data_IF_139470011219
#
_entry.id   IF_139470011219
#
_cell.length_a   1.000
_cell.length_b   1.000
_cell.length_c   1.000
_cell.angle_alpha   90.00
_cell.angle_beta   90.00
_cell.angle_gamma   90.00
#
_symmetry.space_group_name_H-M   'P 1'
#
loop_
_entity.id
_entity.type
_entity.pdbx_description
1 polymer ?
#
# COMPACT_ATOMS: atom_id res chain seq x y z
N UNK A 1 -35.65 -22.86 53.92
CA UNK A 1 -34.19 -23.41 53.13
C UNK A 1 -34.48 -24.31 51.91
N UNK A 2 -35.98 -25.07 52.02
CA UNK A 2 -36.41 -25.58 50.76
C UNK A 2 -36.09 -24.82 49.30
N UNK A 3 -37.41 -23.82 49.40
CA UNK A 3 -37.28 -23.23 48.28
C UNK A 3 -35.61 -22.25 47.85
N UNK A 4 -35.00 -22.40 48.48
CA UNK A 4 -33.40 -21.46 48.23
C UNK A 4 -32.65 -22.81 47.53
N UNK A 5 -32.62 -23.97 47.92
CA UNK A 5 -32.65 -25.42 47.54
C UNK A 5 -32.99 -25.89 46.18
N UNK A 6 -34.17 -25.63 46.35
CA UNK A 6 -35.15 -25.96 44.44
C UNK A 6 -34.70 -24.53 43.78
N UNK A 7 -34.92 -23.36 44.61
CA UNK A 7 -34.02 -22.39 42.61
C UNK A 7 -32.25 -22.57 42.78
N UNK A 8 -31.63 -23.24 43.39
CA UNK A 8 -29.96 -23.32 43.67
C UNK A 8 -30.15 -24.54 42.41
N UNK A 9 -31.13 -25.43 42.43
CA UNK A 9 -31.08 -26.74 41.71
C UNK A 9 -31.37 -26.37 40.05
N UNK A 10 -32.41 -25.75 40.17
CA UNK A 10 -32.72 -24.89 38.60
C UNK A 10 -32.21 -24.35 38.07
N UNK A 11 -31.25 -23.00 38.78
CA UNK A 11 -30.25 -22.61 38.29
C UNK A 11 -28.87 -23.25 37.53
N UNK A 12 -28.97 -24.68 38.74
CA UNK A 12 -27.60 -25.31 37.98
C UNK A 12 -28.16 -25.87 36.62
N UNK A 13 -29.23 -26.81 36.51
CA UNK A 13 -29.73 -27.09 35.17
C UNK A 13 -30.08 -25.99 34.10
N UNK A 14 -30.12 -25.03 34.12
CA UNK A 14 -30.41 -23.71 33.52
C UNK A 14 -28.78 -23.72 33.16
N UNK A 15 -28.04 -23.49 33.73
CA UNK A 15 -26.42 -23.14 33.54
C UNK A 15 -26.12 -25.01 32.72
N UNK A 16 -26.40 -25.78 33.30
CA UNK A 16 -25.85 -27.27 32.65
C UNK A 16 -26.37 -26.89 31.15
N UNK A 17 -27.43 -26.45 30.46
CA UNK A 17 -28.37 -26.26 29.54
C UNK A 17 -27.81 -25.42 28.65
N UNK A 18 -27.24 -24.33 29.03
CA UNK A 18 -26.25 -23.52 28.70
C UNK A 18 -24.84 -23.50 27.87
N UNK A 19 -24.19 -24.24 28.87
CA UNK A 19 -23.07 -25.46 28.85
C UNK A 19 -23.12 -26.22 27.65
N UNK A 20 -24.03 -26.74 28.08
CA UNK A 20 -24.20 -28.06 26.35
C UNK A 20 -24.45 -27.54 24.91
N UNK A 21 -25.14 -26.23 24.96
CA UNK A 21 -25.37 -25.13 23.64
C UNK A 21 -24.44 -24.51 23.69
N UNK A 22 -23.35 -24.10 24.44
CA UNK A 22 -22.02 -23.67 24.07
C UNK A 22 -21.04 -24.77 23.06
N UNK A 23 -20.87 -25.96 23.73
CA UNK A 23 -20.28 -26.76 23.64
C UNK A 23 -20.94 -27.58 22.33
N UNK A 24 -21.73 -27.87 21.79
CA UNK A 24 -22.47 -28.00 20.50
C UNK A 24 -22.33 -26.72 19.63
N UNK A 25 -22.50 -25.76 19.81
CA UNK A 25 -22.17 -24.38 19.27
C UNK A 25 -20.91 -24.48 18.91
N UNK A 26 -19.65 -24.64 19.82
CA UNK A 26 -18.48 -25.05 19.35
C UNK A 26 -18.08 -26.00 18.54
N UNK A 27 -18.78 -27.00 18.61
CA UNK A 27 -18.23 -28.16 17.44
C UNK A 27 -18.69 -27.66 16.52
N UNK A 28 -20.13 -27.46 16.51
CA UNK A 28 -20.55 -27.16 15.09
C UNK A 28 -19.48 -26.45 14.50
N UNK A 29 -19.16 -24.95 15.10
CA UNK A 29 -18.14 -23.78 14.61
C UNK A 29 -16.85 -24.45 13.75
N UNK A 30 -16.16 -25.55 15.05
CA UNK A 30 -15.03 -26.14 14.89
C UNK A 30 -15.18 -27.40 13.45
N UNK A 31 -16.45 -27.72 13.13
CA UNK A 31 -16.26 -28.19 12.14
C UNK A 31 -16.63 -27.46 11.19
N UNK A 32 -17.49 -26.12 11.09
CA UNK A 32 -17.77 -25.44 9.56
C UNK A 32 -15.97 -24.84 9.11
N UNK A 33 -15.44 -24.57 10.48
CA UNK A 33 -13.59 -23.81 10.10
C UNK A 33 -12.94 -24.99 9.41
N UNK A 34 -12.96 -26.20 10.20
CA UNK A 34 -12.23 -27.44 9.33
C UNK A 34 -12.97 -27.86 8.05
N UNK A 35 -14.16 -28.02 7.14
CA UNK A 35 -14.79 -28.09 6.56
C UNK A 35 -13.83 -26.62 5.00
N UNK A 36 -14.05 -25.42 5.63
CA UNK A 36 -14.08 -24.48 4.64
C UNK A 36 -12.03 -24.43 4.21
N UNK A 37 -11.71 -24.79 5.75
CA UNK A 37 -10.39 -24.66 5.43
C UNK A 37 -9.68 -25.88 4.32
N UNK A 38 -10.54 -27.13 4.11
CA UNK A 38 -10.40 -27.90 3.39
C UNK A 38 -10.30 -27.96 1.79
N UNK A 39 -11.65 -27.07 1.35
CA UNK A 39 -11.85 -26.35 0.46
C UNK A 39 -11.45 -25.27 -0.37
N UNK A 40 -10.77 -24.14 1.01
CA UNK A 40 -9.89 -23.40 0.71
C UNK A 40 -8.26 -23.95 0.02
N UNK A 41 -8.07 -24.92 0.59
CA UNK A 41 -6.74 -25.25 0.12
C UNK A 41 -6.68 -26.08 -0.96
N UNK A 42 -7.92 -26.51 -1.59
CA UNK A 42 -8.04 -27.40 -2.70
C UNK A 42 -8.10 -26.25 -3.56
N UNK A 43 -9.12 -25.32 -3.61
CA UNK A 43 -8.92 -23.90 -3.83
C UNK A 43 -7.59 -22.89 -4.32
N UNK A 44 -7.19 -23.05 -3.18
CA UNK A 44 -5.69 -23.02 -3.74
C UNK A 44 -4.43 -23.51 -4.65
N UNK A 45 -4.83 -25.08 -4.70
CA UNK A 45 -3.99 -25.88 -5.25
C UNK A 45 -4.53 -25.43 -6.72
N UNK A 46 -5.74 -25.44 -7.14
CA UNK A 46 -5.97 -24.96 -8.31
C UNK A 46 -5.48 -23.82 -8.87
N UNK A 47 -6.02 -22.66 -7.91
CA UNK A 47 -5.44 -21.63 -8.79
C UNK A 47 -3.96 -21.48 -8.73
N UNK A 48 -2.96 -22.26 -8.29
CA UNK A 48 -1.68 -22.43 -8.42
C UNK A 48 -1.67 -23.33 -9.52
N UNK A 49 -2.08 -24.03 -10.05
CA UNK A 49 -1.78 -24.64 -10.78
C UNK A 49 -2.47 -23.79 -12.41
N UNK A 50 -3.55 -22.86 -12.46
CA UNK A 50 -3.69 -22.42 -13.30
C UNK A 50 -2.74 -21.19 -13.50
N UNK A 51 -2.36 -20.84 -12.57
CA UNK A 51 -1.10 -19.30 -12.64
C UNK A 51 -0.20 -20.03 -12.98
N UNK A 52 -0.03 -21.26 -12.87
CA UNK A 52 1.34 -22.07 -13.41
C UNK A 52 1.39 -22.14 -15.03
N UNK A 53 0.12 -22.65 -15.25
CA UNK A 53 -0.31 -23.13 -16.98
C UNK A 53 -0.35 -21.70 -17.71
N UNK A 54 -0.44 -20.52 -17.05
CA UNK A 54 -0.75 -19.30 -17.84
C UNK A 54 0.67 -18.59 -17.70
N UNK A 55 1.52 -18.58 -17.04
CA UNK A 55 2.73 -18.32 -16.97
C UNK A 55 3.89 -18.96 -18.17
N UNK A 56 3.68 -20.06 -17.81
CA UNK A 56 4.11 -21.40 -19.51
C UNK A 56 3.58 -20.43 -20.39
N UNK A 57 2.41 -20.69 -20.67
CA UNK A 57 1.69 -20.26 -22.23
C UNK A 57 2.64 -19.15 -22.13
N UNK A 58 2.32 -18.12 -21.55
CA UNK A 58 3.28 -16.63 -21.45
C UNK A 58 4.23 -17.06 -22.45
N UNK A 59 5.10 -17.54 -21.57
CA UNK A 59 6.59 -17.94 -21.87
C UNK A 59 6.79 -18.62 -23.13
N UNK A 60 6.19 -18.98 -23.39
CA UNK A 60 6.07 -19.90 -24.93
C UNK A 60 5.60 -19.27 -25.96
N UNK A 61 4.42 -18.23 -25.70
CA UNK A 61 4.57 -17.47 -26.83
C UNK A 61 5.18 -16.00 -26.99
N UNK A 62 6.15 -15.67 -26.29
CA UNK A 62 6.86 -14.98 -26.05
C UNK A 62 8.20 -15.34 -26.96
N UNK A 63 8.95 -17.05 -26.80
CA UNK A 63 10.15 -17.82 -27.22
C UNK A 63 9.45 -17.96 -28.46
N UNK A 64 8.12 -18.28 -29.16
CA UNK A 64 7.74 -18.32 -30.17
C UNK A 64 7.48 -17.18 -31.25
N UNK A 65 7.11 -15.84 -30.58
CA UNK A 65 7.38 -15.14 -31.61
C UNK A 65 8.84 -14.00 -31.82
N UNK A 66 9.68 -14.87 -30.32
CA UNK A 66 11.18 -14.22 -30.83
C UNK A 66 11.58 -14.66 -31.73
N UNK A 67 11.35 -16.28 -32.26
CA UNK A 67 12.07 -16.86 -32.97
C UNK A 67 11.09 -16.93 -34.59
N UNK A 68 10.59 -15.98 -34.69
CA UNK A 68 9.34 -14.90 -35.49
C UNK A 68 8.23 -16.21 -35.94
N UNK A 69 7.98 -17.73 -35.78
CA UNK A 69 7.62 -18.56 -35.84
C UNK A 69 5.69 -18.30 -35.98
N UNK A 70 5.48 -17.08 -35.25
CA UNK A 70 4.08 -16.65 -34.95
C UNK A 70 3.78 -15.70 -35.52
N UNK A 71 2.17 -15.55 -36.57
CA UNK A 71 2.28 -13.93 -36.69
C UNK A 71 2.07 -13.29 -35.61
N UNK A 72 2.39 -11.64 -36.18
CA UNK A 72 2.36 -10.72 -34.66
C UNK A 72 0.96 -10.89 -34.55
N UNK A 73 0.09 -10.53 -35.28
CA UNK A 73 -1.35 -10.60 -35.12
C UNK A 73 -1.96 -11.74 -34.50
N UNK A 74 -1.58 -12.94 -34.50
CA UNK A 74 -2.36 -13.81 -34.08
C UNK A 74 -1.72 -13.76 -32.21
N UNK A 75 -0.14 -13.99 -32.30
CA UNK A 75 0.61 -13.29 -30.81
C UNK A 75 -0.24 -12.42 -30.21
N UNK A 76 -0.51 -11.12 -30.61
CA UNK A 76 -1.50 -10.08 -29.91
C UNK A 76 -2.61 -10.40 -29.41
N UNK A 77 -3.41 -11.14 -30.46
CA UNK A 77 -4.84 -12.00 -30.03
C UNK A 77 -4.90 -12.61 -28.63
N UNK A 78 -3.83 -14.04 -28.59
CA UNK A 78 -3.70 -15.01 -27.54
C UNK A 78 -2.65 -14.20 -26.11
N UNK A 79 -2.14 -13.11 -26.10
CA UNK A 79 -1.85 -12.42 -25.36
C UNK A 79 -2.84 -11.71 -24.79
N UNK A 80 -3.77 -10.92 -25.53
CA UNK A 80 -5.16 -10.38 -24.81
C UNK A 80 -5.86 -11.16 -24.42
N UNK A 81 -6.37 -12.92 -25.15
CA UNK A 81 -6.56 -13.69 -24.14
C UNK A 81 -6.48 -14.27 -22.90
N UNK A 82 -5.35 -14.17 -22.78
CA UNK A 82 -4.29 -14.50 -21.71
C UNK A 82 -4.84 -13.18 -20.78
N UNK A 83 -4.67 -12.02 -21.22
CA UNK A 83 -4.61 -11.01 -19.64
C UNK A 83 -6.01 -10.82 -19.60
N UNK A 84 -7.46 -11.11 -20.44
CA UNK A 84 -8.71 -11.57 -19.93
C UNK A 84 -8.64 -12.72 -19.24
N UNK A 85 -7.97 -13.94 -18.75
CA UNK A 85 -8.08 -14.46 -17.86
C UNK A 85 -7.70 -14.45 -17.14
N UNK A 86 -6.18 -13.45 -16.76
CA UNK A 86 -5.87 -13.13 -16.05
C UNK A 86 -6.48 -12.16 -15.28
N UNK A 87 -7.60 -11.46 -15.59
CA UNK A 87 -8.76 -10.09 -15.28
C UNK A 87 -9.60 -11.06 -14.58
N UNK A 88 -9.79 -12.13 -15.37
CA UNK A 88 -11.33 -12.81 -14.23
C UNK A 88 -10.92 -13.60 -13.54
N UNK A 89 -9.63 -14.35 -13.28
CA UNK A 89 -9.46 -14.94 -11.76
C UNK A 89 -9.11 -13.89 -10.86
N UNK A 90 -8.16 -12.45 -11.41
CA UNK A 90 -7.66 -11.45 -10.23
C UNK A 90 -8.31 -10.34 -9.68
N UNK A 91 -9.47 -10.54 -10.64
CA UNK A 91 -10.61 -9.54 -10.45
C UNK A 91 -12.04 -10.28 -9.97
N UNK A 92 -11.71 -11.57 -10.39
CA UNK A 92 -12.98 -12.50 -9.43
C UNK A 92 -13.31 -13.20 -8.26
N UNK A 93 -13.60 -13.93 -7.65
CA UNK A 93 -13.69 -14.20 -5.85
C UNK A 93 -12.56 -14.95 -5.87
N UNK A 94 -11.66 -16.11 -7.13
CA UNK A 94 -10.62 -16.71 -6.65
C UNK A 94 -9.65 -16.10 -6.66
N UNK A 95 -9.42 -14.77 -6.67
CA UNK A 95 -8.21 -13.76 -6.24
C UNK A 95 -7.44 -13.97 -4.78
N UNK A 96 -8.46 -14.30 -4.18
CA UNK A 96 -7.97 -14.72 -2.35
C UNK A 96 -6.96 -15.75 -2.40
N UNK A 97 -7.31 -16.75 -3.33
CA UNK A 97 -6.64 -17.66 -3.34
C UNK A 97 -5.21 -18.35 -4.63
N UNK A 98 -5.29 -16.76 -4.90
CA UNK A 98 -4.11 -17.07 -6.26
C UNK A 98 -2.43 -17.27 -5.33
N UNK A 99 -1.41 -17.81 -5.72
CA UNK A 99 -0.35 -17.48 -4.99
C UNK A 99 0.23 -16.48 -4.41
N UNK A 100 0.81 -15.78 -2.92
CA UNK A 100 0.53 -14.61 -2.69
C UNK A 100 2.13 -14.49 -3.23
N UNK A 101 2.34 -13.17 -2.93
CA UNK A 101 3.61 -12.93 -3.52
C UNK A 101 4.44 -12.68 -1.98
N UNK A 102 5.31 -13.03 -1.87
CA UNK A 102 6.32 -13.30 -0.76
C UNK A 102 6.02 -12.31 0.25
N UNK A 103 5.82 -12.53 1.70
CA UNK A 103 5.86 -11.51 2.03
C UNK A 103 7.18 -11.11 2.33
N UNK A 104 7.09 -9.48 2.18
CA UNK A 104 8.52 -8.67 2.20
C UNK A 104 8.54 -8.58 3.74
N UNK A 105 10.52 -8.39 3.68
CA UNK A 105 11.35 -8.08 5.31
C UNK A 105 10.72 -7.29 5.73
N UNK A 106 9.84 -6.51 5.36
CA UNK A 106 9.38 -5.06 5.70
C UNK A 106 8.33 -5.29 6.44
N UNK A 107 7.21 -6.05 5.80
CA UNK A 107 5.56 -6.62 6.49
C UNK A 107 6.22 -7.38 7.95
N UNK A 108 7.50 -8.31 7.58
CA UNK A 108 7.56 -9.24 8.78
C UNK A 108 8.43 -9.00 9.35
N UNK A 109 9.09 -7.70 9.70
CA UNK A 109 9.68 -6.56 10.56
C UNK A 109 8.35 -5.86 11.66
N UNK A 110 7.27 -5.49 11.08
CA UNK A 110 6.63 -4.90 11.89
C UNK A 110 5.55 -5.77 12.43
N UNK A 111 4.78 -6.51 11.32
CA UNK A 111 3.73 -7.51 11.85
C UNK A 111 3.82 -8.82 12.17
N UNK A 112 5.35 -9.43 12.38
CA UNK A 112 5.36 -10.76 12.15
C UNK A 112 5.44 -11.55 11.32
N UNK A 113 5.16 -12.90 11.26
CA UNK A 113 4.46 -13.98 10.59
C UNK A 113 3.60 -14.31 9.81
N UNK A 114 3.08 -12.88 9.48
CA UNK A 114 1.42 -12.62 9.49
C UNK A 114 0.85 -12.66 8.25
N UNK A 115 0.48 -13.35 7.41
CA UNK A 115 -0.43 -13.09 6.13
C UNK A 115 -1.40 -11.79 6.07
N UNK A 116 -1.00 -10.94 5.46
CA UNK A 116 -1.72 -9.46 5.34
C UNK A 116 -2.79 -9.47 4.07
N UNK A 117 -2.62 -10.70 3.38
CA UNK A 117 -3.62 -10.80 2.41
C UNK A 117 -4.93 -10.67 2.59
N UNK A 118 -5.90 -10.20 2.27
CA UNK A 118 -6.98 -9.71 2.46
C UNK A 118 -7.81 -11.48 1.44
N UNK A 119 -8.97 -12.04 1.67
CA UNK A 119 -9.37 -13.28 1.36
C UNK A 119 -10.59 -12.48 0.26
N UNK A 120 -11.04 -11.45 0.60
CA UNK A 120 -11.93 -11.24 -0.32
C UNK A 120 -11.73 -9.54 -0.87
N UNK A 121 -12.38 -9.90 -2.22
CA UNK A 121 -11.97 -8.78 -2.90
C UNK A 121 -12.27 -7.11 -2.67
N UNK A 122 -13.60 -6.75 -2.01
CA UNK A 122 -13.94 -5.86 -1.24
C UNK A 122 -12.70 -5.44 -0.40
N UNK A 123 -12.35 -5.95 0.52
CA UNK A 123 -11.63 -5.80 1.63
C UNK A 123 -10.51 -5.24 1.30
N UNK A 124 -9.70 -5.86 0.18
CA UNK A 124 -8.45 -5.15 -0.63
C UNK A 124 -9.14 -4.02 -1.33
N UNK A 125 -10.54 -3.95 -2.08
CA UNK A 125 -10.31 -2.64 -2.93
C UNK A 125 -10.70 -1.21 -1.56
N UNK A 126 -11.11 -1.70 -0.19
CA UNK A 126 -11.28 -1.34 1.02
C UNK A 126 -9.89 -0.48 1.52
N UNK A 127 -9.00 -1.36 1.57
CA UNK A 127 -8.02 -1.02 1.84
C UNK A 127 -6.97 -0.21 0.97
N UNK A 128 -7.65 0.04 -0.89
CA UNK A 128 -6.68 0.88 -1.55
C UNK A 128 -7.40 2.32 -1.35
N UNK A 129 -8.70 2.00 -0.97
CA UNK A 129 -9.35 3.39 -0.85
C UNK A 129 -9.06 4.17 0.57
N UNK A 130 -8.42 3.73 1.34
CA UNK A 130 -8.20 3.90 2.54
C UNK A 130 -6.70 4.62 2.57
N UNK A 131 -6.15 3.46 1.95
CA UNK A 131 -4.73 4.07 0.99
C UNK A 131 -4.44 5.68 0.23
N UNK A 132 -5.47 5.46 -0.59
CA UNK A 132 -5.63 6.56 -1.55
C UNK A 132 -6.04 7.91 -0.49
N UNK A 133 -7.14 7.96 0.40
CA UNK A 133 -7.56 8.97 1.20
C UNK A 133 -6.45 9.51 2.23
N UNK A 134 -5.82 8.03 2.73
CA UNK A 134 -4.60 8.78 3.46
C UNK A 134 -3.09 9.48 2.58
N UNK A 135 -3.06 9.15 1.17
CA UNK A 135 -2.11 9.91 0.46
C UNK A 135 -2.55 11.12 0.17
N UNK A 136 -4.02 11.56 0.21
CA UNK A 136 -4.53 12.78 -0.23
C UNK A 136 -4.16 13.52 1.01
N UNK A 137 -4.74 12.99 2.00
CA UNK A 137 -4.63 13.53 3.50
C UNK A 137 -3.39 14.17 3.75
N UNK A 138 -2.25 13.12 3.28
CA UNK A 138 -0.51 13.72 3.18
C UNK A 138 -0.21 14.69 2.75
N UNK A 139 -0.86 14.44 1.16
CA UNK A 139 -0.24 15.61 0.44
C UNK A 139 -0.44 16.88 1.07
N UNK A 140 -1.95 16.96 1.26
CA UNK A 140 -2.05 18.62 2.18
C UNK A 140 -1.33 18.72 3.53
N UNK A 141 -1.23 17.84 4.01
CA UNK A 141 -0.10 18.01 5.28
C UNK A 141 1.35 18.44 4.93
N UNK A 142 1.97 17.69 3.79
CA UNK A 142 3.00 18.47 3.05
C UNK A 142 3.16 20.18 2.46
N UNK A 143 1.91 19.90 2.69
CA UNK A 143 2.20 21.61 2.20
C UNK A 143 1.66 22.42 3.30
N UNK A 144 0.91 22.46 4.06
CA UNK A 144 0.65 22.74 5.63
C UNK A 144 1.06 22.82 6.54
N UNK A 145 2.13 21.83 7.19
CA UNK A 145 3.40 21.98 7.86
C UNK A 145 4.21 22.35 8.07
N UNK A 146 4.94 22.74 7.21
CA UNK A 146 6.22 23.52 6.00
C UNK A 146 5.69 25.05 6.02
N UNK A 147 4.42 25.12 5.40
CA UNK A 147 3.72 26.61 5.04
C UNK A 147 4.04 27.56 6.97
N UNK A 148 2.86 25.87 8.05
CA UNK A 148 2.98 27.32 8.80
C UNK A 148 4.20 27.08 9.87
N UNK A 149 5.61 26.62 9.71
CA UNK A 149 6.53 26.86 10.04
C UNK A 149 7.28 27.88 9.71
N UNK A 150 7.17 28.09 8.17
CA UNK A 150 7.66 29.39 7.75
C UNK A 150 6.63 30.46 8.32
N UNK A 151 5.69 30.44 7.98
CA UNK A 151 4.94 31.52 8.52
C UNK A 151 5.42 32.04 10.01
N UNK A 152 5.40 31.10 10.96
CA UNK A 152 5.90 30.89 12.52
C UNK A 152 7.73 31.54 12.49
N UNK A 153 8.28 31.40 11.60
CA UNK A 153 9.62 31.97 11.56
C UNK A 153 9.78 32.78 10.82
N UNK A 154 8.94 33.49 10.32
CA UNK A 154 8.99 35.12 9.78
C UNK A 154 8.34 35.70 11.15
N UNK A 155 7.18 35.39 11.19
CA UNK A 155 5.92 36.30 12.43
C UNK A 155 6.67 36.26 13.99
N UNK A 156 6.89 34.87 14.11
CA UNK A 156 6.95 34.91 15.78
C UNK A 156 8.51 34.87 16.14
N UNK A 157 9.21 33.84 15.17
CA UNK A 157 11.05 33.53 15.48
C UNK A 157 11.77 34.28 14.89
N UNK A 158 11.17 35.76 14.16
CA UNK A 158 12.38 36.65 14.07
C UNK A 158 13.20 36.29 12.88
N UNK A 159 12.85 35.56 12.24
CA UNK A 159 13.71 34.62 10.92
C UNK A 159 14.80 32.81 11.59
N UNK A 160 14.45 32.84 12.54
CA UNK A 160 15.11 31.54 12.71
C UNK A 160 13.74 30.70 13.53
N UNK A 161 14.72 29.11 13.44
CA UNK A 161 13.19 28.31 13.34
C UNK A 161 13.96 27.37 15.02
N UNK A 162 13.24 27.55 15.92
CA UNK A 162 13.88 26.48 17.10
C UNK A 162 13.36 25.17 16.92
N UNK A 163 14.48 24.30 17.33
CA UNK A 163 14.69 23.06 17.23
C UNK A 163 13.49 22.12 17.26
N UNK A 164 12.93 22.12 18.94
CA UNK A 164 11.58 21.45 18.78
C UNK A 164 10.62 21.59 17.42
N UNK A 165 10.11 22.55 17.11
CA UNK A 165 9.20 22.62 15.80
C UNK A 165 9.82 21.58 14.67
N UNK A 166 11.18 21.63 14.35
CA UNK A 166 11.65 21.13 13.59
C UNK A 166 11.84 19.90 13.46
N UNK A 167 11.91 19.28 14.68
CA UNK A 167 12.07 18.30 15.33
C UNK A 167 10.45 16.97 14.80
N UNK A 168 9.68 18.16 15.46
CA UNK A 168 8.87 17.25 15.15
C UNK A 168 8.03 17.66 14.25
N UNK A 169 8.32 18.09 12.98
CA UNK A 169 8.00 17.95 11.39
C UNK A 169 8.73 16.50 11.04
N UNK A 170 10.60 16.78 11.62
CA UNK A 170 11.04 15.26 10.89
C UNK A 170 10.40 13.88 11.77
N UNK A 171 9.93 13.69 12.82
CA UNK A 171 9.09 12.68 13.56
C UNK A 171 7.69 12.84 12.46
N UNK A 172 7.37 13.77 12.00
CA UNK A 172 5.88 13.53 11.21
C UNK A 172 6.37 12.90 9.86
N UNK A 173 7.70 13.42 9.56
CA UNK A 173 8.09 12.59 8.35
C UNK A 173 8.26 11.56 8.25
N UNK A 174 9.13 11.01 9.17
CA UNK A 174 9.71 9.68 9.95
C UNK A 174 7.94 8.31 9.80
N UNK A 175 7.14 8.96 10.48
CA UNK A 175 5.63 8.08 10.86
C UNK A 175 5.08 7.89 9.44
N UNK A 176 5.29 9.26 8.52
CA UNK A 176 4.34 9.11 7.75
C UNK A 176 4.87 8.46 6.15
N UNK A 177 6.06 8.42 6.22
CA UNK A 177 6.99 7.06 5.62
C UNK A 177 6.63 6.15 5.80
N UNK A 178 7.18 5.67 7.11
CA UNK A 178 6.53 4.61 7.54
C UNK A 178 4.90 4.34 7.16
N UNK A 179 3.98 4.87 7.37
CA UNK A 179 2.85 4.29 7.37
C UNK A 179 2.49 4.26 6.00
N UNK A 180 3.09 4.80 4.89
CA UNK A 180 3.09 5.20 3.51
C UNK A 180 3.98 3.69 2.94
N UNK A 181 4.96 3.13 3.35
CA UNK A 181 5.61 1.63 2.59
C UNK A 181 4.72 0.84 3.58
N UNK A 182 4.69 0.80 4.88
CA UNK A 182 3.68 -0.06 5.49
C UNK A 182 2.26 -0.59 4.24
N UNK A 183 1.31 0.43 4.14
CA UNK A 183 0.42 0.68 3.49
C UNK A 183 0.67 0.09 1.81
N UNK A 184 1.65 0.40 1.45
CA UNK A 184 2.19 0.11 -0.17
C UNK A 184 2.26 -1.53 -0.51
N UNK A 185 3.63 -1.75 0.73
CA UNK A 185 3.70 -3.26 1.32
C UNK A 185 2.53 -4.06 0.96
N UNK A 186 1.10 -3.68 2.08
CA UNK A 186 0.10 -4.38 2.50
C UNK A 186 -0.57 -3.93 0.58
N UNK A 187 -0.47 -3.64 -0.17
CA UNK A 187 -1.04 -3.38 -1.36
C UNK A 187 -0.47 -4.20 -1.99
N UNK A 188 0.87 -3.88 -2.54
CA UNK A 188 1.73 -5.21 -3.03
C UNK A 188 1.62 -6.75 -2.75
N UNK A 189 1.18 -7.16 -1.83
CA UNK A 189 1.08 -8.70 -1.27
C UNK A 189 -0.57 -9.02 -1.85
N UNK A 190 -1.65 -8.18 -1.38
CA UNK A 190 -2.74 -8.31 -2.10
C UNK A 190 -2.99 -8.34 -3.70
N UNK A 191 -1.52 -8.02 -4.60
CA UNK A 191 -1.56 -8.08 -5.80
C UNK A 191 -1.76 -6.68 -6.39
N UNK A 192 -1.71 -5.18 -5.75
CA UNK A 192 -1.28 -3.87 -6.68
C UNK A 192 -0.10 -4.23 -7.19
N UNK A 193 -0.29 -3.38 -8.41
CA UNK A 193 1.11 -3.35 -8.95
C UNK A 193 1.84 -1.90 -8.52
N UNK A 194 2.69 -2.16 -7.35
CA UNK A 194 3.59 -1.07 -6.88
C UNK A 194 4.83 -1.36 -7.29
N UNK A 195 5.40 -0.37 -7.71
CA UNK A 195 7.13 -0.39 -8.16
C UNK A 195 8.27 -1.00 -6.90
N UNK A 196 9.07 -1.62 -6.86
CA UNK A 196 10.19 -1.56 -5.50
C UNK A 196 10.52 -0.32 -5.59
N UNK A 197 11.26 0.60 -6.48
CA UNK A 197 12.00 1.82 -6.46
C UNK A 197 11.13 2.59 -5.29
N UNK A 198 9.74 2.70 -5.72
CA UNK A 198 9.15 3.59 -5.19
C UNK A 198 9.08 2.97 -3.49
N UNK A 199 8.82 1.92 -2.96
CA UNK A 199 8.81 1.23 -1.75
C UNK A 199 10.52 1.70 -0.86
N UNK A 200 11.27 1.54 -2.23
CA UNK A 200 12.44 2.01 -1.43
C UNK A 200 12.94 3.07 -0.89
N UNK A 201 12.13 4.06 -1.86
CA UNK A 201 12.14 6.05 -1.72
C UNK A 201 11.57 6.06 -0.11
N UNK A 202 10.79 5.50 0.10
CA UNK A 202 10.33 5.63 1.70
C UNK A 202 11.32 5.34 2.80
N UNK A 203 11.87 4.05 1.97
CA UNK A 203 13.02 3.49 3.48
C UNK A 203 13.83 4.64 3.52
N UNK A 204 14.51 4.61 2.11
CA UNK A 204 15.11 5.94 2.18
C UNK A 204 15.62 7.09 3.17
N UNK A 205 13.72 7.75 3.05
CA UNK A 205 13.34 9.08 3.46
C UNK A 205 13.00 9.11 4.70
N UNK A 206 12.60 7.31 5.63
CA UNK A 206 12.87 6.57 6.60
C UNK A 206 13.77 7.07 7.65
N UNK A 207 15.20 6.73 6.80
CA UNK A 207 16.54 6.49 7.77
C UNK A 207 17.34 8.18 7.57
N UNK A 208 16.55 8.77 6.31
CA UNK A 208 16.94 10.35 6.38
C UNK A 208 16.23 11.45 7.75
N UNK A 209 15.34 10.79 7.65
CA UNK A 209 14.19 11.40 8.82
C UNK A 209 14.92 11.44 10.50
N UNK A 210 15.09 9.60 10.19
CA UNK A 210 15.80 8.83 11.56
C UNK A 210 17.06 9.99 11.87
N UNK A 211 17.98 10.07 10.88
CA UNK A 211 19.27 10.68 10.79
C UNK A 211 18.97 11.95 11.47
N UNK A 212 18.13 12.39 10.37
CA UNK A 212 17.66 14.22 10.71
C UNK A 212 17.02 14.44 12.63
N UNK A 213 16.39 13.44 13.09
CA UNK A 213 15.81 13.32 14.00
C UNK A 213 17.38 13.80 15.26
N UNK A 214 18.31 12.74 15.15
CA UNK A 214 19.64 12.72 15.80
C UNK A 214 20.77 13.84 15.91
N UNK A 215 20.24 15.07 14.71
CA UNK A 215 20.90 15.78 15.04
C UNK A 215 20.62 17.38 15.42
N UNK A 216 21.54 17.46 16.34
CA UNK A 216 21.15 19.06 17.67
C UNK A 216 21.38 20.17 16.61
N UNK A 217 20.31 20.71 16.53
CA UNK A 217 19.89 21.92 16.01
C UNK A 217 21.08 22.82 17.26
N UNK A 218 21.93 22.55 16.94
CA UNK A 218 22.56 24.02 18.29
C UNK A 218 22.04 25.61 17.99
N UNK A 219 21.65 26.00 18.82
CA UNK A 219 21.44 27.88 18.83
C UNK A 219 22.57 28.25 18.63
N UNK A 220 23.19 28.81 17.48
CA UNK A 220 24.30 29.14 17.69
C UNK A 220 24.15 30.79 17.16
N UNK A 221 25.15 31.85 17.29
CA UNK A 221 24.91 33.31 16.95
C UNK A 221 25.25 32.96 15.09
N UNK A 222 24.09 34.00 14.33
CA UNK A 222 23.59 33.46 13.16
C UNK A 222 22.72 32.56 12.81
N UNK A 223 21.70 32.60 13.30
CA UNK A 223 20.94 30.74 13.36
C UNK A 223 20.19 31.09 11.96
N UNK A 224 20.12 32.49 11.37
CA UNK A 224 18.73 32.39 9.62
C UNK A 224 19.77 31.81 8.50
N UNK A 225 21.31 31.92 8.92
CA UNK A 225 21.83 31.91 7.73
C UNK A 225 22.28 30.53 8.20
N UNK A 226 22.22 29.95 8.66
CA UNK A 226 22.68 28.42 9.06
C UNK A 226 21.56 27.42 8.67
N UNK A 227 20.32 28.18 9.26
CA UNK A 227 19.10 27.33 8.61
C UNK A 227 18.81 27.78 7.37
N UNK A 228 18.88 27.89 6.25
CA UNK A 228 18.90 28.41 5.12
C UNK A 228 18.89 27.28 4.13
N UNK A 229 19.75 25.67 4.61
CA UNK A 229 19.00 24.30 4.22
C UNK A 229 17.74 23.98 4.87
N UNK A 230 17.44 24.56 6.20
CA UNK A 230 16.24 23.78 5.95
C UNK A 230 14.90 24.78 5.91
N UNK A 231 15.10 25.87 5.51
CA UNK A 231 14.22 26.96 4.68
C UNK A 231 14.19 26.19 3.45
N UNK A 232 14.90 26.07 2.83
CA UNK A 232 14.93 25.41 1.34
C UNK A 232 14.18 24.25 1.24
N UNK A 233 14.77 22.90 2.25
CA UNK A 233 13.77 21.68 2.32
C UNK A 233 12.59 21.80 2.74
N UNK A 234 11.69 22.98 3.38
CA UNK A 234 10.50 23.11 3.80
C UNK A 234 9.79 23.60 2.41
N UNK A 235 10.75 24.87 1.87
CA UNK A 235 9.70 25.08 0.34
C UNK A 235 9.61 23.54 -0.45
N UNK A 236 10.97 23.17 -0.89
CA UNK A 236 10.99 21.94 -1.43
C UNK A 236 9.63 20.77 -1.25
N UNK A 237 9.23 20.32 0.35
CA UNK A 237 8.89 20.00 0.62
C UNK A 237 7.26 20.13 -0.12
N UNK A 238 6.67 21.32 0.28
CA UNK A 238 5.97 22.19 -0.59
C UNK A 238 5.23 21.94 -1.84
N UNK A 239 6.84 21.83 -2.13
CA UNK A 239 6.40 21.94 -3.93
C UNK A 239 6.21 20.13 -4.05
N UNK A 240 6.98 19.63 -3.34
CA UNK A 240 6.93 18.06 -3.58
C UNK A 240 5.17 17.90 -2.79
N UNK A 241 4.76 18.31 -1.69
CA UNK A 241 3.11 17.89 -1.33
C UNK A 241 1.84 18.70 -2.72
N UNK A 242 2.48 19.64 -3.33
CA UNK A 242 1.93 20.20 -4.34
C UNK A 242 2.15 19.36 -5.71
N UNK A 243 3.13 18.85 -6.39
CA UNK A 243 3.06 17.74 -6.83
C UNK A 243 2.17 16.08 -6.70
N UNK A 244 2.67 16.15 -5.92
CA UNK A 244 1.99 14.71 -5.22
C UNK A 244 0.22 14.70 -5.27
N UNK A 245 -0.26 15.98 -5.02
CA UNK A 245 -1.87 16.16 -4.85
C UNK A 245 -2.06 16.12 -6.62
N UNK A 246 -1.19 16.76 -7.42
CA UNK A 246 -1.85 16.88 -8.76
C UNK A 246 -1.37 15.54 -9.69
N UNK A 247 -0.37 15.18 -9.23
CA UNK A 247 -0.08 13.42 -9.75
C UNK A 247 -0.78 12.85 -10.00
N UNK A 248 -1.42 12.96 -7.96
CA UNK A 248 -2.57 11.73 -7.66
C UNK A 248 -4.31 11.84 -8.47
N UNK A 249 -4.72 13.28 -8.90
CA UNK A 249 -5.43 13.50 -8.94
C UNK A 249 -5.38 13.08 -10.33
N UNK A 250 -4.23 13.63 -11.52
CA UNK A 250 -4.31 13.27 -13.14
C UNK A 250 -4.07 11.76 -13.19
N UNK A 251 -3.36 10.86 -12.32
CA UNK A 251 -3.08 9.38 -12.17
C UNK A 251 -4.23 8.51 -12.02
N UNK A 252 -5.08 8.95 -10.90
CA UNK A 252 -5.96 8.13 -10.42
C UNK A 252 -7.40 8.18 -11.62
N UNK A 253 -7.48 9.70 -12.10
CA UNK A 253 -8.52 9.68 -12.89
C UNK A 253 -8.20 8.93 -14.32
N UNK A 254 -6.68 8.63 -14.78
CA UNK A 254 -6.54 8.10 -15.95
C UNK A 254 -6.74 5.99 -15.66
N UNK A 255 -6.19 6.00 -13.97
CA UNK A 255 -6.46 4.44 -14.24
C UNK A 255 -8.02 4.08 -14.08
N UNK A 256 -9.10 4.82 -13.49
CA UNK A 256 -10.52 4.97 -13.56
C UNK A 256 -10.87 4.82 -14.62
N UNK A 257 -10.59 5.22 -15.57
CA UNK A 257 -10.87 4.84 -16.99
C UNK A 257 -10.23 3.90 -17.74
N UNK A 258 -9.08 3.24 -17.47
CA UNK A 258 -8.56 2.28 -17.66
C UNK A 258 -9.35 1.10 -16.96
N UNK A 259 -9.93 0.49 -16.08
CA UNK A 259 -10.34 -0.24 -15.31
C UNK A 259 -11.77 -0.30 -16.02
N UNK A 260 -12.34 1.05 -16.33
CA UNK A 260 -13.81 0.83 -16.95
C UNK A 260 -13.78 0.70 -18.35
N UNK A 261 -12.36 0.07 -19.29
CA UNK A 261 -12.34 -0.41 -20.56
C UNK A 261 -11.86 -1.67 -19.98
N UNK A 262 -11.51 -2.00 -19.16
CA UNK A 262 -10.87 -3.79 -19.19
C UNK A 262 -9.86 -3.82 -19.27
N UNK A 263 -8.66 -2.48 -19.66
CA UNK A 263 -7.20 -2.44 -19.60
C UNK A 263 -6.29 -2.88 -18.44
N UNK A 264 -6.71 -2.15 -17.72
CA UNK A 264 -6.42 -2.75 -16.37
C UNK A 264 -6.89 -3.42 -14.87
N UNK A 265 -6.11 -4.47 -14.06
CA UNK A 265 -6.49 -4.77 -13.10
C UNK A 265 -6.73 -3.45 -11.78
N UNK A 266 -8.59 -4.05 -11.23
CA UNK A 266 -9.35 -3.00 -10.04
C UNK A 266 -8.21 -2.62 -8.84
N UNK A 267 -7.26 -3.43 -8.71
CA UNK A 267 -6.42 -3.39 -7.62
C UNK A 267 -5.18 -2.55 -8.39
N UNK A 268 -4.71 -2.16 -8.94
CA UNK A 268 -3.59 -1.25 -9.57
C UNK A 268 -3.74 0.11 -8.43
N UNK A 269 -2.79 0.55 -8.28
CA UNK A 269 -2.88 1.50 -7.66
C UNK A 269 -2.18 2.84 -9.13
N UNK A 270 -3.08 3.93 -8.95
CA UNK A 270 -2.91 5.14 -9.44
C UNK A 270 -1.41 5.98 -9.43
N UNK A 271 -0.06 5.54 -9.70
CA UNK A 271 0.91 5.70 -9.69
C UNK A 271 2.01 5.14 -11.22
N UNK A 272 2.32 6.20 -12.14
CA UNK A 272 3.66 6.42 -12.87
C UNK A 272 3.46 4.78 -13.73
N UNK A 273 2.95 3.79 -13.80
CA UNK A 273 3.40 2.91 -14.75
C UNK A 273 2.10 1.84 -14.57
N UNK A 274 1.25 2.44 -15.82
CA UNK A 274 0.29 1.70 -16.88
C UNK A 274 0.66 2.09 -18.55
N UNK A 275 1.73 2.80 -19.15
CA UNK A 275 2.18 2.98 -20.13
C UNK A 275 3.82 2.24 -20.45
N UNK A 276 3.79 1.54 -21.17
CA UNK A 276 5.01 1.26 -22.07
C UNK A 276 4.84 2.86 -22.96
N UNK A 277 5.64 3.70 -22.85
CA UNK A 277 5.98 5.06 -23.28
C UNK A 277 7.00 5.32 -22.45
N UNK A 278 8.30 5.05 -23.03
CA UNK A 278 9.55 5.77 -22.51
C UNK A 278 9.88 7.19 -22.34
N UNK A 279 8.94 7.81 -23.67
CA UNK A 279 8.88 9.47 -23.70
C UNK A 279 8.39 10.27 -22.39
N UNK A 280 7.57 9.28 -21.41
CA UNK A 280 7.06 10.54 -20.53
C UNK A 280 8.34 10.71 -19.27
N UNK A 281 8.34 9.53 -19.00
CA UNK A 281 9.98 9.58 -18.21
C UNK A 281 10.71 10.82 -18.88
N UNK A 282 10.92 11.33 -19.81
CA UNK A 282 12.64 11.86 -20.34
C UNK A 282 11.78 13.35 -20.07
N UNK A 283 10.61 13.45 -19.85
CA UNK A 283 10.05 15.55 -19.89
C UNK A 283 9.47 15.44 -18.27
N UNK A 284 9.77 14.13 -17.29
CA UNK A 284 9.48 14.73 -15.26
C UNK A 284 11.03 14.24 -14.95
N UNK A 285 11.53 13.40 -15.03
CA UNK A 285 13.19 13.59 -14.57
C UNK A 285 13.94 14.45 -14.58
N UNK A 286 13.87 15.42 -16.19
CA UNK A 286 14.75 16.76 -16.12
C UNK A 286 13.81 18.09 -15.21
N UNK A 287 12.36 18.04 -14.67
CA UNK A 287 11.93 18.74 -13.95
C UNK A 287 12.06 18.60 -12.60
N UNK A 288 12.43 16.89 -12.52
CA UNK A 288 12.77 16.49 -10.52
C UNK A 288 14.39 17.03 -10.83
N UNK A 289 14.76 17.03 -11.22
CA UNK A 289 16.38 16.93 -11.48
C UNK A 289 16.61 18.45 -12.12
N UNK A 290 15.74 19.71 -12.42
CA UNK A 290 16.18 21.27 -12.36
C UNK A 290 15.54 21.58 -10.68
N UNK A 291 14.41 20.86 -10.72
CA UNK A 291 14.31 20.61 -9.46
C UNK A 291 14.90 20.51 -8.02
N UNK A 292 15.69 20.05 -8.38
CA UNK A 292 16.35 19.50 -6.91
C UNK A 292 17.84 20.74 -7.02
N UNK A 293 18.37 20.78 -8.29
CA UNK A 293 19.43 21.57 -8.72
C UNK A 293 19.34 23.04 -8.76
N UNK A 294 18.38 23.74 -9.20
CA UNK A 294 17.99 25.00 -8.55
C UNK A 294 17.89 25.44 -6.96
N UNK A 295 19.01 26.11 -6.72
CA UNK A 295 19.37 27.12 -5.14
C UNK A 295 19.15 26.55 -4.01
#
# INVERSE_FOLDING_TARGET
>A
MENVEESTNEMEEEVGKVMEQARELQEAGAGLISMISNDEQSLRLKANSLDSSIRHLRSSITTVLSQKLLDPKLADKLEEDLQTAICIITDGDAAGFLPANAQGWYLRMFLGPISVRASRKEIQLKAKEEYNSYRDRTALMFILFPLILLILRSWIWGGCLPAFPVQLYEAWLLFLNTGLALRENILRANGSDIRPWWIYHHYFAMATALVSLTWEIKGQPNCGQKQRGVELFLQWAMMQGAALLLLNRYQRRRLYTRISLGKSNSMNVARRETTGVDCQLWVLCPILFVMQVFK
#
